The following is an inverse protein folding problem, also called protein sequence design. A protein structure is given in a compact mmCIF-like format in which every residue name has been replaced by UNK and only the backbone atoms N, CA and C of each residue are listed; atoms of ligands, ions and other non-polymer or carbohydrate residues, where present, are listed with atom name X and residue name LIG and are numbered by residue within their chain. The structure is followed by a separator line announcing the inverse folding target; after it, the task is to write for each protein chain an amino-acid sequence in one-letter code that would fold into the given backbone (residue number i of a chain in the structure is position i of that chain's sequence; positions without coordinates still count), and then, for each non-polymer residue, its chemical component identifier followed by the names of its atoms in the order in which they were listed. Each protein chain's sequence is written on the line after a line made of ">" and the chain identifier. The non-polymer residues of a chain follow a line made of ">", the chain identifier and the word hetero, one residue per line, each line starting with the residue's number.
data_IF_160105034106
#
_entry.id   IF_160105034106
#
_cell.length_a   1.000
_cell.length_b   1.000
_cell.length_c   1.000
_cell.angle_alpha   90.00
_cell.angle_beta   90.00
_cell.angle_gamma   90.00
#
_symmetry.space_group_name_H-M   'P 1'
#
loop_
_entity.id
_entity.type
_entity.pdbx_description
1 polymer ?
#
# COMPACT_ATOMS: atom_id res chain seq x y z
N UNK A 1 -6.40 -41.23 6.75
CA UNK A 1 -7.48 -39.84 6.13
C UNK A 1 -6.17 -38.91 6.63
N UNK A 2 -5.24 -38.20 5.76
CA UNK A 2 -4.22 -37.35 5.94
C UNK A 2 -4.91 -35.69 5.62
N UNK A 3 -4.83 -34.91 6.80
CA UNK A 3 -5.30 -33.68 6.91
C UNK A 3 -3.80 -33.07 6.33
N UNK A 4 -4.01 -33.03 4.61
CA UNK A 4 -2.98 -32.08 4.31
C UNK A 4 -3.14 -30.08 4.33
N UNK A 5 -2.25 -29.80 4.94
CA UNK A 5 -1.83 -28.35 3.91
C UNK A 5 -1.93 -27.13 4.82
N UNK A 6 -1.53 -27.21 6.36
CA UNK A 6 -1.06 -25.88 6.72
C UNK A 6 0.22 -25.82 6.80
N UNK A 7 1.07 -26.08 5.88
CA UNK A 7 2.83 -25.74 5.84
C UNK A 7 3.18 -24.99 6.02
N UNK A 8 3.46 -24.13 7.60
CA UNK A 8 4.81 -23.55 7.12
C UNK A 8 4.91 -21.97 7.20
N UNK A 9 4.03 -21.36 8.30
CA UNK A 9 4.52 -19.79 8.58
C UNK A 9 5.12 -19.68 9.45
N UNK A 10 6.24 -20.48 10.73
CA UNK A 10 6.72 -19.78 11.68
C UNK A 10 8.11 -18.78 10.93
N UNK A 11 7.62 -17.74 11.49
CA UNK A 11 8.57 -16.59 11.17
C UNK A 11 9.10 -15.76 12.15
N UNK A 12 10.74 -15.64 12.75
CA UNK A 12 11.10 -15.09 13.40
C UNK A 12 10.76 -13.36 13.54
N UNK A 13 10.34 -12.67 14.62
CA UNK A 13 10.24 -11.21 15.36
C UNK A 13 10.84 -10.77 14.72
N UNK A 14 11.28 -9.62 13.85
CA UNK A 14 12.23 -8.64 13.68
C UNK A 14 12.19 -7.97 12.05
N UNK A 15 11.39 -7.20 12.07
CA UNK A 15 11.03 -5.72 11.60
C UNK A 15 9.89 -5.26 11.32
N UNK A 16 9.36 -4.56 12.04
CA UNK A 16 7.66 -3.28 11.44
C UNK A 16 8.05 -2.85 10.35
N UNK A 17 8.99 -2.92 9.33
CA UNK A 17 9.68 -1.90 8.71
C UNK A 17 8.42 -2.97 7.20
N UNK A 18 7.73 -2.19 6.62
CA UNK A 18 6.25 -3.16 5.61
C UNK A 18 7.45 -3.06 4.30
N UNK A 19 8.31 -2.29 3.89
CA UNK A 19 9.08 -2.37 2.89
C UNK A 19 10.13 -3.86 3.35
N UNK A 20 10.60 -4.32 3.91
CA UNK A 20 11.20 -5.37 4.26
C UNK A 20 10.13 -6.73 3.84
N UNK A 21 9.20 -6.74 4.17
CA UNK A 21 7.66 -7.60 4.03
C UNK A 21 7.77 -7.87 3.01
N UNK A 22 7.23 -6.63 2.31
CA UNK A 22 6.96 -6.64 0.60
C UNK A 22 7.90 -7.41 -0.08
N UNK A 23 9.49 -6.75 -0.49
CA UNK A 23 10.28 -7.39 -0.85
C UNK A 23 10.91 -9.04 -0.42
N UNK A 24 9.99 -9.41 0.41
CA UNK A 24 10.50 -10.66 1.14
C UNK A 24 9.47 -11.66 0.47
N UNK A 25 8.31 -11.04 0.62
CA UNK A 25 7.37 -12.07 0.50
C UNK A 25 6.98 -11.53 -0.63
N UNK A 26 6.60 -10.56 -1.78
CA UNK A 26 6.25 -10.15 -2.61
C UNK A 26 5.53 -11.25 -3.90
N UNK A 27 6.35 -12.27 -3.78
CA UNK A 27 5.76 -13.82 -4.51
C UNK A 27 4.23 -14.13 -4.17
N UNK A 28 3.87 -14.06 -2.97
CA UNK A 28 3.10 -14.17 -2.29
C UNK A 28 1.79 -13.02 -2.39
N UNK A 29 2.66 -11.90 -2.00
CA UNK A 29 1.57 -10.77 -1.23
C UNK A 29 1.22 -10.02 -2.88
N UNK A 30 1.85 -10.37 -4.08
CA UNK A 30 1.48 -9.66 -5.36
C UNK A 30 0.31 -9.61 -5.43
N UNK A 31 -0.07 -10.82 -6.02
CA UNK A 31 -1.57 -11.63 -6.46
C UNK A 31 -2.81 -10.69 -5.19
N UNK A 32 -2.41 -10.70 -4.21
CA UNK A 32 -2.84 -10.65 -3.06
C UNK A 32 -3.17 -8.96 -2.94
N UNK A 33 -2.54 -7.54 -3.25
CA UNK A 33 -2.40 -6.88 -3.20
C UNK A 33 -2.62 -5.70 -4.21
N UNK A 34 -2.44 -6.49 -5.77
CA UNK A 34 -2.97 -5.65 -6.63
C UNK A 34 -3.98 -4.97 -7.06
N UNK A 35 -3.96 -3.94 -7.21
CA UNK A 35 -4.74 -2.86 -7.27
C UNK A 35 -5.34 -2.20 -6.19
N UNK A 36 -5.01 -2.82 -5.02
CA UNK A 36 -5.26 -2.08 -3.95
C UNK A 36 -4.61 -1.14 -2.90
N UNK A 37 -3.49 -0.62 -3.26
CA UNK A 37 -2.43 0.16 -2.86
C UNK A 37 -1.96 1.39 -3.15
N UNK A 38 -2.67 2.09 -2.14
CA UNK A 38 -2.81 3.75 -2.68
C UNK A 38 -2.53 4.42 -1.05
N UNK A 39 -1.13 4.93 -1.17
CA UNK A 39 -0.40 5.59 -0.22
C UNK A 39 0.17 7.29 -0.90
N UNK A 40 -0.20 8.35 0.30
CA UNK A 40 -0.20 9.20 -0.07
C UNK A 40 0.92 10.09 1.24
N UNK A 41 1.39 11.10 1.22
CA UNK A 41 2.45 11.93 2.07
C UNK A 41 2.56 13.33 1.77
N UNK A 42 2.35 13.97 2.86
CA UNK A 42 3.04 15.40 2.47
C UNK A 42 4.26 15.50 1.89
N UNK A 43 5.37 16.44 1.14
CA UNK A 43 6.54 16.88 0.73
C UNK A 43 6.57 17.27 1.98
N UNK A 44 6.12 18.09 2.78
CA UNK A 44 7.05 18.89 4.00
C UNK A 44 5.89 18.03 5.13
N UNK A 45 6.37 16.84 5.45
CA UNK A 45 5.45 15.94 6.13
C UNK A 45 6.14 16.58 7.50
N UNK A 46 5.14 16.90 8.41
CA UNK A 46 6.16 17.33 9.70
C UNK A 46 6.03 16.00 10.63
N UNK A 47 5.91 14.82 10.53
CA UNK A 47 6.38 13.66 10.59
C UNK A 47 7.38 13.10 10.25
N UNK A 48 8.37 13.77 9.22
CA UNK A 48 9.16 12.98 8.39
C UNK A 48 9.22 11.73 7.37
N UNK A 49 7.93 11.68 6.99
CA UNK A 49 7.42 10.72 6.91
C UNK A 49 7.94 10.45 4.83
N UNK A 50 7.99 11.51 4.23
CA UNK A 50 8.81 11.56 2.96
C UNK A 50 9.55 10.48 2.42
N UNK A 51 10.10 10.57 3.32
CA UNK A 51 11.45 9.66 3.02
C UNK A 51 10.78 8.24 2.78
N UNK A 52 10.48 7.89 3.49
CA UNK A 52 10.08 6.15 3.74
C UNK A 52 9.26 6.34 2.72
N UNK A 53 8.14 6.95 2.43
CA UNK A 53 7.31 6.82 1.39
C UNK A 53 8.08 6.84 0.15
N UNK A 54 8.94 7.44 0.08
CA UNK A 54 10.24 7.44 -1.56
C UNK A 54 10.87 6.11 -1.75
N UNK A 55 11.40 5.20 -0.16
CA UNK A 55 11.93 3.95 -0.50
C UNK A 55 10.92 3.22 -0.63
N UNK A 56 9.63 3.05 0.31
CA UNK A 56 8.45 1.91 -0.74
C UNK A 56 8.18 2.48 -1.89
N UNK A 57 8.45 3.63 -2.11
CA UNK A 57 7.63 3.71 -4.29
C UNK A 57 9.06 2.93 -4.68
N UNK A 58 10.72 3.26 -4.29
CA UNK A 58 11.26 2.82 -4.97
C UNK A 58 11.12 1.42 -5.12
N UNK A 59 10.55 0.46 -3.53
CA UNK A 59 11.04 -1.12 -3.94
C UNK A 59 9.83 -1.58 -4.19
N UNK A 60 8.58 -1.03 -4.45
CA UNK A 60 7.32 -1.35 -5.09
C UNK A 60 7.39 -1.10 -6.38
N UNK A 61 8.23 -0.16 -7.16
CA UNK A 61 8.24 0.08 -8.81
C UNK A 61 9.35 -0.89 -8.67
N UNK A 62 10.62 -1.35 -8.32
CA UNK A 62 11.17 -2.58 -8.77
C UNK A 62 10.80 -4.15 -8.52
N UNK A 63 9.36 -4.12 -7.80
CA UNK A 63 8.98 -5.35 -7.41
C UNK A 63 7.93 -5.55 -8.59
N UNK A 64 7.74 -4.55 -8.98
CA UNK A 64 6.32 -4.52 -10.71
C UNK A 64 5.34 -4.26 -10.06
N UNK A 65 4.71 -3.52 -9.07
CA UNK A 65 3.69 -3.17 -8.16
C UNK A 65 2.78 -1.94 -8.90
N UNK A 66 1.43 -2.43 -9.24
CA UNK A 66 0.64 -1.51 -9.67
C UNK A 66 0.23 -0.53 -8.70
N UNK A 67 1.17 -0.28 -7.25
CA UNK A 67 0.44 0.87 -6.08
C UNK A 67 0.55 2.14 -6.83
N UNK A 68 -0.32 3.07 -6.14
CA UNK A 68 -0.32 4.59 -6.27
C UNK A 68 0.66 4.92 -5.26
N UNK A 69 1.63 5.68 -5.32
CA UNK A 69 2.58 6.42 -4.53
C UNK A 69 2.55 7.73 -4.58
N UNK A 70 1.75 8.71 -4.14
CA UNK A 70 2.13 10.09 -4.34
C UNK A 70 2.48 10.90 -2.98
N UNK A 71 3.82 11.68 -3.37
CA UNK A 71 4.17 12.65 -2.31
C UNK A 71 3.54 14.18 -2.79
N UNK A 72 3.11 14.44 -2.20
CA UNK A 72 1.88 15.34 -2.02
C UNK A 72 3.22 17.11 -2.12
N UNK A 73 3.75 17.93 -3.15
CA UNK A 73 4.86 19.31 -2.41
C UNK A 73 4.09 20.11 -2.03
N UNK A 74 4.98 20.87 -0.72
CA UNK A 74 4.18 21.91 -0.09
C UNK A 74 2.47 21.30 0.95
N UNK A 75 2.27 20.50 1.30
CA UNK A 75 1.54 19.55 2.03
C UNK A 75 2.49 18.82 3.69
N UNK A 76 2.08 18.76 4.72
CA UNK A 76 2.13 19.06 5.75
C UNK A 76 1.61 17.61 6.09
N UNK A 77 2.05 16.64 7.32
CA UNK A 77 1.08 15.96 7.98
C UNK A 77 -0.57 15.93 7.81
N UNK A 78 -0.70 17.42 8.37
CA UNK A 78 -2.23 18.44 9.12
C UNK A 78 -2.59 18.74 7.75
N UNK A 79 -1.50 19.47 6.72
CA UNK A 79 -2.40 19.61 5.94
C UNK A 79 -2.62 19.28 4.45
N UNK A 80 -2.21 17.72 4.40
CA UNK A 80 -2.12 16.91 2.84
C UNK A 80 -3.56 16.41 3.18
N UNK A 81 -4.17 15.62 4.00
CA UNK A 81 -6.16 15.32 4.12
C UNK A 81 -7.26 16.29 4.14
N UNK A 82 -6.99 17.76 2.89
CA UNK A 82 -8.01 18.46 2.88
C UNK A 82 -9.36 18.04 2.64
N UNK A 83 -10.40 18.61 2.20
CA UNK A 83 -11.38 18.40 1.49
C UNK A 83 -11.48 17.88 0.04
N UNK A 84 -10.85 18.48 -0.62
CA UNK A 84 -10.20 18.03 -2.16
C UNK A 84 -9.49 16.34 -1.79
N UNK A 85 -8.61 16.36 -0.99
CA UNK A 85 -7.89 15.17 -0.74
C UNK A 85 -8.58 13.98 -0.67
N UNK A 86 -9.83 14.32 0.43
CA UNK A 86 -10.92 13.34 0.95
C UNK A 86 -11.51 12.97 0.29
N UNK A 87 -12.36 13.84 -0.75
CA UNK A 87 -13.20 13.34 -2.08
C UNK A 87 -12.60 12.64 -2.93
N UNK A 88 -11.42 13.12 -3.05
CA UNK A 88 -10.53 11.66 -4.34
C UNK A 88 -10.54 10.78 -3.67
N UNK A 89 -9.98 10.12 -2.36
CA UNK A 89 -9.65 9.13 -2.13
C UNK A 89 -10.78 8.48 -1.95
N UNK A 90 -12.37 9.18 -1.10
CA UNK A 90 -13.63 8.62 -1.44
C UNK A 90 -13.66 7.82 -2.70
N UNK A 91 -13.77 8.97 -4.18
CA UNK A 91 -14.11 8.79 -5.16
C UNK A 91 -13.21 7.31 -5.61
N UNK A 92 -11.95 7.14 -5.40
CA UNK A 92 -10.89 6.27 -5.70
C UNK A 92 -11.49 5.01 -5.06
N UNK A 93 -11.53 5.02 -3.49
CA UNK A 93 -12.19 3.50 -2.94
C UNK A 93 -13.54 3.10 -2.99
N UNK A 94 -14.76 4.42 -3.93
CA UNK A 94 -15.54 3.47 -4.37
C UNK A 94 -15.61 3.01 -5.55
N UNK A 95 -14.87 3.74 -7.17
CA UNK A 95 -14.64 3.07 -8.14
C UNK A 95 -13.68 1.93 -7.94
N UNK A 96 -13.38 1.27 -7.34
CA UNK A 96 -12.55 0.26 -6.80
C UNK A 96 -13.48 -0.50 -6.30
N UNK A 97 -14.27 -0.42 -5.09
CA UNK A 97 -15.27 -1.39 -4.46
C UNK A 97 -16.26 -1.60 -5.92
N UNK A 98 -16.80 -0.62 -6.36
CA UNK A 98 -17.74 -0.86 -7.70
C UNK A 98 -16.80 -2.00 -8.82
N UNK A 99 -15.94 -1.68 -9.09
CA UNK A 99 -14.92 -2.52 -10.21
C UNK A 99 -15.29 -4.06 -9.95
N UNK A 100 -14.76 -4.05 -8.08
CA UNK A 100 -14.99 -5.56 -7.54
C UNK A 100 -16.05 -6.19 -7.33
N UNK A 101 -17.12 -5.45 -6.37
CA UNK A 101 -18.67 -6.33 -6.54
C UNK A 101 -19.43 -6.25 -7.09
N UNK A 102 -19.14 -5.40 -8.56
CA UNK A 102 -20.54 -5.69 -9.48
C UNK A 102 -20.49 -6.35 -10.29
N UNK A 103 -18.99 -6.70 -10.87
CA UNK A 103 -18.83 -8.13 -11.91
C UNK A 103 -18.83 -9.56 -11.12
N UNK A 104 -19.61 -9.65 -9.75
CA UNK A 104 -19.75 -10.75 -9.47
C UNK A 104 -21.66 -11.21 -9.16
N UNK A 105 -22.40 -10.47 -9.82
CA UNK A 105 -23.65 -10.74 -10.00
C UNK A 105 -24.25 -11.01 -11.29
#
# INVERSE_FOLDING_TARGET
>A
MENQGNSGIVRPAGSTDIRLTLERDWSHLARKLKGKLHVYTGGEDTFYLEGAVALLKTSLAGLGSDAVIEIVPGRDHGSLLDQAMRRRINGEMADTFRRHYRESE
#
